data_IF_276350950734
#
_entry.id   IF_276350950734
#
_cell.length_a   1.000
_cell.length_b   1.000
_cell.length_c   1.000
_cell.angle_alpha   90.00
_cell.angle_beta   90.00
_cell.angle_gamma   90.00
#
_symmetry.space_group_name_H-M   'P 1'
#
loop_
_entity.id
_entity.type
_entity.pdbx_description
1 polymer ?
#
# COMPACT_ATOMS: atom_id res chain seq x y z
N UNK A 1 -40.86 -14.83 -3.34
CA UNK A 1 -39.53 -15.32 -3.32
C UNK A 1 -38.83 -14.70 -1.99
N UNK A 2 -39.20 -15.37 -0.42
CA UNK A 2 -38.58 -15.11 0.43
C UNK A 2 -36.95 -15.10 0.52
N UNK A 3 -36.20 -14.28 0.46
CA UNK A 3 -34.61 -13.80 0.32
C UNK A 3 -34.27 -14.56 1.60
N UNK A 4 -33.85 -15.25 2.26
CA UNK A 4 -33.69 -15.95 3.35
C UNK A 4 -32.46 -15.21 3.94
N UNK A 5 -32.88 -14.00 5.29
CA UNK A 5 -32.18 -13.46 5.45
C UNK A 5 -30.52 -14.02 5.83
N UNK A 6 -30.61 -14.97 6.07
CA UNK A 6 -29.43 -15.75 6.44
C UNK A 6 -28.21 -15.95 5.06
N UNK A 7 -28.83 -15.93 3.68
CA UNK A 7 -28.26 -15.66 2.43
C UNK A 7 -27.69 -14.47 2.40
N UNK A 8 -28.30 -13.39 2.33
CA UNK A 8 -28.02 -12.01 2.37
C UNK A 8 -27.23 -12.16 3.21
N UNK A 9 -27.02 -11.88 4.52
CA UNK A 9 -25.79 -12.21 5.37
C UNK A 9 -24.43 -12.90 5.39
N UNK A 10 -24.77 -14.13 4.31
CA UNK A 10 -23.57 -14.57 4.13
C UNK A 10 -22.31 -14.04 2.79
N UNK A 11 -23.62 -13.70 1.93
CA UNK A 11 -23.26 -12.82 0.51
C UNK A 11 -22.91 -11.55 1.29
N UNK A 12 -23.44 -10.73 2.37
CA UNK A 12 -22.69 -9.21 2.67
C UNK A 12 -21.45 -9.66 3.59
N UNK A 13 -21.34 -10.77 4.49
CA UNK A 13 -20.06 -11.12 4.71
C UNK A 13 -18.88 -11.42 4.24
N UNK A 14 -18.70 -12.37 2.92
CA UNK A 14 -18.29 -12.38 1.67
C UNK A 14 -17.84 -11.44 1.22
N UNK A 15 -18.62 -10.57 0.46
CA UNK A 15 -18.65 -9.18 -0.12
C UNK A 15 -17.33 -8.40 1.03
N UNK A 16 -17.59 -8.23 1.97
CA UNK A 16 -16.76 -7.41 3.06
C UNK A 16 -15.93 -8.01 3.19
N UNK A 17 -15.38 -9.11 3.60
CA UNK A 17 -13.98 -10.04 3.17
C UNK A 17 -13.44 -9.34 1.99
N UNK A 18 -13.63 -9.93 0.76
CA UNK A 18 -13.14 -9.80 -0.02
C UNK A 18 -12.55 -8.21 -0.71
N UNK A 19 -13.69 -7.00 0.00
CA UNK A 19 -13.57 -5.80 -0.20
C UNK A 19 -12.53 -5.61 0.53
N UNK A 20 -12.28 -5.55 1.28
CA UNK A 20 -11.43 -5.20 2.27
C UNK A 20 -9.84 -5.92 2.18
N UNK A 21 -9.92 -7.70 1.64
CA UNK A 21 -8.70 -8.16 1.26
C UNK A 21 -8.23 -7.87 -0.02
N UNK A 22 -9.31 -7.09 -1.15
CA UNK A 22 -9.05 -6.79 -2.16
C UNK A 22 -8.01 -5.19 -2.33
N UNK A 23 -8.67 -4.30 -1.05
CA UNK A 23 -8.47 -3.09 -1.47
C UNK A 23 -6.66 -3.04 -0.33
N UNK A 24 -6.83 -4.18 0.70
CA UNK A 24 -5.41 -4.09 1.65
C UNK A 24 -4.62 -4.32 0.06
N UNK A 25 -4.68 -5.16 -0.84
CA UNK A 25 -3.23 -5.64 -1.49
C UNK A 25 -3.20 -4.28 -2.69
N UNK A 26 -4.08 -3.63 -2.67
CA UNK A 26 -4.19 -2.27 -3.49
C UNK A 26 -3.81 -1.06 -2.73
N UNK A 27 -3.69 -1.11 -1.48
CA UNK A 27 -3.04 -0.18 -0.79
C UNK A 27 -1.59 0.04 -0.65
N UNK A 28 -1.10 -1.60 -0.39
CA UNK A 28 0.17 -2.57 -0.57
C UNK A 28 1.00 -1.83 -1.83
N UNK A 29 0.14 -2.16 -3.08
CA UNK A 29 1.09 -1.62 -4.33
C UNK A 29 0.68 -0.41 -4.31
N UNK A 30 0.29 0.46 -4.22
CA UNK A 30 0.33 1.79 -4.18
C UNK A 30 1.53 2.59 -3.56
N UNK A 31 1.33 2.27 -2.58
CA UNK A 31 2.56 2.45 -1.38
C UNK A 31 4.30 1.95 -2.29
N UNK A 32 4.19 0.71 -2.40
CA UNK A 32 5.65 0.36 -3.05
C UNK A 32 5.75 0.95 -4.32
N UNK A 33 4.74 1.33 -5.20
CA UNK A 33 5.15 2.20 -5.99
C UNK A 33 5.38 3.46 -5.92
N UNK A 34 4.79 3.89 -4.98
CA UNK A 34 5.41 5.18 -4.28
C UNK A 34 6.29 5.06 -4.06
N UNK A 35 7.14 4.50 -3.46
CA UNK A 35 7.89 4.17 -2.37
C UNK A 35 9.52 4.73 -3.91
N UNK A 36 8.96 3.01 -5.09
CA UNK A 36 10.02 3.31 -6.49
C UNK A 36 10.12 4.17 -7.08
N UNK A 37 8.79 4.76 -7.31
CA UNK A 37 8.98 6.33 -7.53
C UNK A 37 10.13 7.55 -6.68
N UNK A 38 9.55 7.43 -6.12
CA UNK A 38 10.51 8.33 -5.24
C UNK A 38 12.21 8.08 -4.90
N UNK A 39 12.10 7.01 -5.13
CA UNK A 39 13.71 6.06 -4.58
C UNK A 39 14.34 6.43 -6.55
N UNK A 40 13.74 6.08 -7.31
CA UNK A 40 14.11 6.40 -8.75
C UNK A 40 14.19 7.82 -9.17
N UNK A 41 13.18 8.72 -8.49
CA UNK A 41 13.41 10.00 -8.69
C UNK A 41 14.85 10.95 -7.76
N UNK A 42 15.35 10.60 -6.36
CA UNK A 42 16.32 10.52 -5.52
C UNK A 42 17.82 10.45 -6.62
N UNK A 43 17.73 9.43 -6.93
CA UNK A 43 18.69 8.83 -7.80
C UNK A 43 19.11 9.54 -8.79
N UNK A 44 17.72 10.22 -9.74
CA UNK A 44 17.95 11.19 -10.88
C UNK A 44 18.66 12.46 -10.81
N UNK A 45 17.87 12.78 -9.07
CA UNK A 45 18.63 14.57 -8.56
C UNK A 45 19.87 14.31 -8.30
N UNK A 46 20.44 12.99 -7.85
CA UNK A 46 21.46 12.94 -7.52
C UNK A 46 22.98 12.88 -8.14
N UNK A 47 22.10 11.84 -9.58
CA UNK A 47 22.83 12.60 -10.71
C UNK A 47 23.40 13.63 -11.25
N UNK A 48 22.38 14.29 -11.00
CA UNK A 48 22.02 15.96 -11.40
C UNK A 48 22.98 17.19 -10.47
N UNK A 49 23.52 16.57 -9.59
CA UNK A 49 24.25 16.95 -8.74
C UNK A 49 24.17 18.62 -8.12
N UNK A 50 22.96 18.64 -8.22
CA UNK A 50 22.33 20.23 -7.78
C UNK A 50 21.69 20.24 -7.12
N UNK A 51 20.71 18.94 -5.90
CA UNK A 51 19.85 18.67 -5.69
C UNK A 51 20.09 17.50 -3.82
N UNK A 52 21.43 17.70 -3.69
CA UNK A 52 21.21 16.85 -2.31
C UNK A 52 20.78 16.14 -1.25
N UNK A 53 20.26 17.56 -1.07
CA UNK A 53 19.66 17.91 -0.14
C UNK A 53 17.57 17.61 -0.36
N UNK A 54 17.15 17.39 -1.71
CA UNK A 54 16.25 17.28 -2.03
C UNK A 54 16.22 15.68 -2.74
N UNK A 55 17.58 15.15 -2.88
CA UNK A 55 17.76 13.32 -3.10
C UNK A 55 17.39 12.36 -1.50
N UNK A 56 17.95 13.24 -0.92
CA UNK A 56 18.24 12.68 0.24
C UNK A 56 16.60 13.19 0.92
N UNK A 57 16.23 13.97 1.28
CA UNK A 57 14.45 13.70 1.35
C UNK A 57 13.73 12.87 0.51
N UNK A 58 13.70 13.02 -1.05
CA UNK A 58 13.14 12.04 -2.02
C UNK A 58 13.61 9.99 -1.71
N UNK A 59 14.72 9.61 -0.86
CA UNK A 59 15.13 8.75 -0.18
C UNK A 59 14.45 8.48 0.79
N UNK A 60 14.52 9.54 1.61
CA UNK A 60 13.58 9.29 3.17
C UNK A 60 12.16 8.65 2.64
N UNK A 61 11.55 9.77 1.97
CA UNK A 61 9.98 9.51 1.51
C UNK A 61 9.72 8.10 1.21
N UNK A 62 10.58 7.53 0.46
CA UNK A 62 10.94 6.13 0.22
C UNK A 62 10.80 5.29 0.61
N UNK A 63 11.75 5.16 1.74
CA UNK A 63 12.09 4.66 2.78
C UNK A 63 10.52 4.79 3.87
N UNK A 64 9.95 5.42 4.02
CA UNK A 64 9.13 5.46 4.51
C UNK A 64 7.71 5.17 4.21
N UNK A 65 7.35 5.07 2.82
CA UNK A 65 5.95 4.20 2.13
C UNK A 65 6.59 2.92 2.18
N UNK A 66 8.13 2.86 1.89
CA UNK A 66 8.13 1.54 2.12
C UNK A 66 8.06 0.38 3.34
N UNK A 67 8.63 1.19 4.16
CA UNK A 67 8.06 0.74 5.84
C UNK A 67 6.62 0.45 6.24
N UNK A 68 6.17 1.82 5.78
CA UNK A 68 4.46 1.50 6.11
C UNK A 68 3.55 0.03 5.19
N UNK A 69 3.96 0.27 3.53
CA UNK A 69 4.00 -0.76 3.26
C UNK A 69 4.32 -2.38 4.01
N UNK A 70 5.45 -2.15 4.34
CA UNK A 70 5.65 -3.84 5.05
C UNK A 70 4.70 -3.79 6.34
N UNK A 71 4.28 -2.21 7.01
CA UNK A 71 3.85 -2.72 8.37
C UNK A 71 2.45 -3.47 8.16
N UNK A 72 2.00 -2.92 7.26
CA UNK A 72 0.50 -2.91 6.59
C UNK A 72 0.62 -4.24 6.37
N UNK A 73 1.36 -4.79 5.39
CA UNK A 73 1.45 -6.07 4.80
C UNK A 73 1.65 -7.09 6.09
N UNK A 74 2.72 -6.62 7.17
CA UNK A 74 2.61 -7.55 8.12
C UNK A 74 1.42 -7.58 9.33
N UNK A 75 1.22 -6.21 9.48
CA UNK A 75 -0.08 -6.41 10.01
C UNK A 75 -1.58 -7.59 9.82
N UNK A 76 -1.76 -7.35 7.87
CA UNK A 76 -2.36 -8.33 7.30
C UNK A 76 -2.05 -9.50 7.67
N UNK A 77 -1.06 -10.20 8.03
CA UNK A 77 -0.45 -11.31 7.64
C UNK A 77 -0.89 -12.09 8.90
N UNK A 78 -0.56 -11.17 10.29
CA UNK A 78 -1.09 -11.51 12.09
C UNK A 78 -2.98 -11.53 12.20
N UNK A 79 -3.51 -10.41 11.27
CA UNK A 79 -5.00 -10.47 11.72
C UNK A 79 -5.44 -11.32 10.64
N UNK A 80 -5.24 -11.47 9.22
CA UNK A 80 -5.99 -11.97 8.52
C UNK A 80 -5.55 -13.42 8.41
#
# INVERSE_FOLDING_TARGET
MNIDLSYLYYLWQKLAFQLVHKTTIWTLLVFLATAGVSWHLGNLLDKHNARAREANMAHKTAIGYAATAFILWFFSFIMG
#
